data_IF_956246530940
#
_entry.id   IF_956246530940
#
_cell.length_a   1.000
_cell.length_b   1.000
_cell.length_c   1.000
_cell.angle_alpha   90.00
_cell.angle_beta   90.00
_cell.angle_gamma   90.00
#
_symmetry.space_group_name_H-M   'P 1'
#
loop_
_entity.id
_entity.type
_entity.pdbx_description
1 polymer ?
#
# COMPACT_ATOMS: atom_id res chain seq x y z
N UNK A 1 -37.23 54.17 -22.65
CA UNK A 1 -36.62 53.12 -23.32
C UNK A 1 -35.03 53.07 -22.96
N UNK A 2 -34.18 53.11 -22.38
CA UNK A 2 -34.28 51.31 -21.46
C UNK A 2 -33.09 51.91 -20.54
N UNK A 3 -33.55 52.45 -19.20
CA UNK A 3 -32.52 52.55 -17.56
C UNK A 3 -33.23 51.43 -16.98
N UNK A 4 -32.16 49.37 -17.50
CA UNK A 4 -32.23 48.88 -16.76
C UNK A 4 -31.14 48.44 -16.87
N UNK A 5 -29.92 48.73 -17.12
CA UNK A 5 -28.76 48.50 -16.43
C UNK A 5 -28.50 48.38 -15.19
N UNK A 6 -29.37 47.76 -14.24
CA UNK A 6 -29.34 47.71 -12.71
C UNK A 6 -29.38 45.99 -12.55
N UNK A 7 -28.29 46.02 -11.99
CA UNK A 7 -27.94 44.65 -11.14
C UNK A 7 -28.47 43.60 -11.47
N UNK A 8 -27.71 42.48 -11.75
CA UNK A 8 -27.38 41.34 -11.43
C UNK A 8 -25.90 40.93 -11.07
N UNK A 9 -25.53 41.34 -10.32
CA UNK A 9 -23.91 40.99 -9.46
C UNK A 9 -25.00 39.49 -8.74
N UNK A 10 -24.79 38.12 -9.59
CA UNK A 10 -24.98 37.33 -8.77
C UNK A 10 -23.51 36.59 -8.46
N UNK A 11 -23.06 37.43 -7.63
CA UNK A 11 -21.91 36.65 -6.13
C UNK A 11 -21.65 35.48 -6.61
N UNK A 12 -21.12 34.64 -7.47
CA UNK A 12 -20.41 33.48 -7.50
C UNK A 12 -19.43 33.36 -6.43
N UNK A 13 -19.97 32.86 -5.38
CA UNK A 13 -19.14 32.43 -4.16
C UNK A 13 -18.57 31.02 -4.22
N UNK A 14 -17.56 31.14 -5.22
CA UNK A 14 -16.48 29.75 -4.97
C UNK A 14 -16.61 29.39 -3.70
N UNK A 15 -17.06 28.46 -3.22
CA UNK A 15 -16.76 27.39 -2.07
C UNK A 15 -15.39 26.64 -2.63
N UNK A 16 -14.24 27.60 -2.20
CA UNK A 16 -12.99 26.51 -2.15
C UNK A 16 -13.10 25.89 -1.16
N UNK A 17 -13.78 24.70 -1.57
CA UNK A 17 -13.59 23.44 -0.54
C UNK A 17 -11.95 22.85 -0.52
N UNK A 18 -11.07 23.50 0.14
CA UNK A 18 -10.17 22.98 0.89
C UNK A 18 -10.16 21.44 0.73
N UNK A 19 -9.33 20.55 -0.28
CA UNK A 19 -9.17 19.57 -0.24
C UNK A 19 -8.09 19.67 0.47
N UNK A 20 -7.25 19.76 1.89
CA UNK A 20 -6.44 19.45 2.43
C UNK A 20 -5.67 18.02 1.92
N UNK A 21 -4.37 18.11 1.22
CA UNK A 21 -4.09 16.64 0.87
C UNK A 21 -3.29 16.09 2.01
N UNK A 22 -4.15 14.86 2.26
CA UNK A 22 -3.87 13.89 3.37
C UNK A 22 -2.39 13.23 3.44
N UNK A 23 -1.97 14.00 4.30
CA UNK A 23 0.05 13.79 4.48
C UNK A 23 0.16 12.21 4.06
N UNK A 24 0.75 11.91 3.53
CA UNK A 24 1.58 10.88 3.41
C UNK A 24 1.97 10.18 4.31
N UNK A 25 1.68 8.84 4.68
CA UNK A 25 1.73 8.33 5.95
C UNK A 25 3.00 7.74 5.66
N UNK A 26 4.24 8.00 6.67
CA UNK A 26 5.93 7.93 6.19
C UNK A 26 5.68 6.46 7.22
N UNK A 27 6.03 5.60 6.77
CA UNK A 27 6.86 4.35 7.77
C UNK A 27 7.70 4.80 8.74
N UNK A 28 7.66 4.35 9.55
CA UNK A 28 8.73 4.77 11.09
C UNK A 28 10.08 3.72 10.73
N UNK A 29 11.05 3.44 11.03
CA UNK A 29 12.01 2.67 11.20
C UNK A 29 12.32 1.93 12.23
N UNK A 30 12.80 0.66 12.93
CA UNK A 30 12.61 -0.05 13.76
C UNK A 30 12.24 -1.44 14.05
N UNK A 31 12.12 -2.02 15.22
CA UNK A 31 11.56 -3.15 15.08
C UNK A 31 9.95 -3.39 15.00
N UNK A 32 9.71 -4.48 13.49
CA UNK A 32 8.14 -4.40 13.57
C UNK A 32 7.86 -5.80 14.00
N UNK A 33 6.72 -5.73 14.58
CA UNK A 33 6.17 -7.36 15.01
C UNK A 33 4.74 -7.47 13.83
N UNK A 34 4.59 -8.48 13.27
CA UNK A 34 3.81 -8.72 12.19
C UNK A 34 3.19 -10.18 12.27
N UNK A 35 1.99 -10.17 12.41
CA UNK A 35 0.71 -11.23 12.75
C UNK A 35 0.14 -11.37 11.62
N UNK A 36 0.39 -12.68 10.78
CA UNK A 36 -0.59 -13.40 10.15
C UNK A 36 -1.37 -14.10 9.96
N UNK A 37 -2.61 -14.13 9.60
CA UNK A 37 -3.40 -15.12 9.88
C UNK A 37 -4.22 -15.41 7.86
N UNK A 38 -4.39 -16.87 8.05
CA UNK A 38 -4.89 -17.31 6.73
C UNK A 38 -5.39 -18.58 6.64
N UNK A 39 -5.47 -18.67 5.55
CA UNK A 39 -6.12 -20.61 5.21
C UNK A 39 -5.28 -20.86 3.74
N UNK A 40 -4.85 -22.47 3.58
CA UNK A 40 -4.43 -22.78 2.53
C UNK A 40 -5.33 -24.44 2.08
N UNK A 41 -5.84 -24.19 1.36
CA UNK A 41 -6.51 -25.31 0.71
C UNK A 41 -8.22 -25.33 1.16
N UNK A 42 -8.34 -23.85 1.88
CA UNK A 42 -9.60 -23.80 2.00
C UNK A 42 -9.72 -23.90 3.56
N UNK A 43 -8.29 -24.34 4.20
CA UNK A 43 -8.60 -24.89 5.90
C UNK A 43 -7.69 -24.05 6.68
N UNK A 44 -8.67 -23.06 7.57
CA UNK A 44 -7.50 -22.19 8.76
C UNK A 44 -6.14 -22.44 8.81
N UNK A 45 -5.02 -21.59 8.68
CA UNK A 45 -3.61 -22.04 9.35
C UNK A 45 -3.35 -21.48 10.68
N UNK A 46 -2.30 -21.82 11.45
CA UNK A 46 -1.79 -21.48 12.89
C UNK A 46 -1.47 -20.09 11.96
N UNK A 47 -2.17 -18.78 12.96
CA UNK A 47 -1.36 -17.31 13.30
C UNK A 47 0.06 -17.86 13.45
N UNK A 48 0.85 -16.78 12.51
CA UNK A 48 2.20 -16.61 12.61
C UNK A 48 2.38 -14.82 12.96
N UNK A 49 3.16 -15.51 14.12
CA UNK A 49 3.77 -13.92 14.81
C UNK A 49 5.25 -13.87 14.44
N UNK A 50 5.56 -13.05 13.31
CA UNK A 50 7.44 -12.74 12.97
C UNK A 50 7.71 -11.16 13.85
N UNK A 51 8.92 -11.01 13.98
CA UNK A 51 9.40 -9.45 14.59
C UNK A 51 10.56 -9.51 13.89
N UNK A 52 10.70 -8.36 12.71
CA UNK A 52 11.63 -7.75 11.73
C UNK A 52 11.89 -6.17 11.99
N UNK A 53 13.29 -5.89 11.77
CA UNK A 53 13.78 -4.41 11.98
C UNK A 53 13.71 -4.14 10.65
N UNK A 54 12.81 -2.99 10.13
CA UNK A 54 12.57 -1.76 9.26
C UNK A 54 13.65 -0.71 9.42
N UNK A 55 14.58 -1.18 8.19
CA UNK A 55 15.82 0.56 7.74
C UNK A 55 14.72 1.27 7.58
N UNK A 56 15.83 2.39 7.79
CA UNK A 56 15.46 3.87 7.63
C UNK A 56 15.27 3.98 5.67
N UNK A 57 16.25 3.81 5.08
CA UNK A 57 16.15 3.29 3.22
C UNK A 57 14.58 2.49 2.88
N UNK A 58 13.70 1.33 4.17
CA UNK A 58 12.64 0.43 3.59
C UNK A 58 11.42 1.25 4.30
N UNK A 59 11.56 1.88 5.10
CA UNK A 59 10.53 2.99 6.03
C UNK A 59 10.27 3.44 4.63
N UNK A 60 11.49 4.79 3.98
CA UNK A 60 11.33 5.95 2.85
C UNK A 60 10.67 4.94 1.65
N UNK A 61 10.84 3.56 1.47
CA UNK A 61 10.42 2.96 0.28
C UNK A 61 9.71 1.43 0.83
N UNK A 62 8.06 1.37 1.00
CA UNK A 62 7.64 0.38 1.48
C UNK A 62 7.56 -0.55 0.47
N UNK A 63 7.76 -0.45 -0.76
CA UNK A 63 7.69 -1.69 -1.67
C UNK A 63 8.97 -2.52 -1.52
N UNK A 64 10.41 -1.77 -0.61
CA UNK A 64 11.56 -2.58 -0.56
C UNK A 64 11.50 -2.80 0.59
N UNK A 65 10.55 -2.36 1.84
CA UNK A 65 10.44 -2.77 3.18
C UNK A 65 9.23 -3.83 3.60
N UNK A 66 8.51 -3.84 2.42
CA UNK A 66 7.32 -4.78 2.75
C UNK A 66 7.27 -5.82 0.91
N UNK A 67 7.86 -5.70 0.91
CA UNK A 67 7.88 -6.91 -0.82
C UNK A 67 8.79 -8.02 -0.07
N UNK A 68 8.26 -9.26 -0.38
CA UNK A 68 9.52 -10.26 -0.35
C UNK A 68 10.53 -10.49 -1.21
N UNK A 69 10.57 -9.60 -1.58
CA UNK A 69 12.14 -9.23 -2.76
C UNK A 69 13.24 -10.11 -2.01
N UNK A 70 13.13 -9.15 -0.97
CA UNK A 70 14.39 -9.69 -0.37
C UNK A 70 15.17 -10.57 0.57
N UNK A 71 13.89 -11.49 0.87
CA UNK A 71 13.99 -12.69 1.29
C UNK A 71 14.34 -13.20 0.51
N UNK A 72 13.80 -13.64 -0.90
CA UNK A 72 13.79 -14.30 -1.86
C UNK A 72 15.29 -14.12 -3.21
N UNK A 73 15.85 -13.31 -3.04
CA UNK A 73 17.13 -13.05 -3.47
C UNK A 73 16.88 -13.12 -4.78
N UNK A 74 15.97 -12.02 -5.26
CA UNK A 74 15.95 -11.99 -6.66
C UNK A 74 15.07 -12.61 -7.90
N UNK A 75 14.29 -13.86 -7.09
CA UNK A 75 13.76 -14.86 -7.93
C UNK A 75 12.26 -14.49 -8.14
N UNK A 76 12.42 -13.27 -7.38
CA UNK A 76 10.92 -12.47 -7.34
C UNK A 76 11.09 -11.21 -8.46
N UNK A 77 10.02 -11.02 -8.92
CA UNK A 77 9.85 -9.40 -9.95
C UNK A 77 8.42 -9.08 -9.64
N UNK A 78 8.49 -7.91 -8.76
CA UNK A 78 7.20 -6.60 -8.87
C UNK A 78 6.78 -6.31 -10.26
N UNK A 79 5.02 -6.49 -10.18
CA UNK A 79 4.77 -5.59 -11.34
C UNK A 79 3.59 -5.06 -10.55
N UNK A 80 2.69 -4.09 -11.86
CA UNK A 80 1.57 -3.42 -11.11
C UNK A 80 1.67 -2.80 -9.65
N UNK A 81 2.56 -2.02 -9.55
CA UNK A 81 2.91 -1.23 -8.39
C UNK A 81 2.05 0.10 -8.15
N UNK A 82 1.38 -0.05 -7.27
CA UNK A 82 0.64 0.99 -6.88
C UNK A 82 0.91 1.91 -5.64
N UNK A 83 1.67 3.28 -5.56
CA UNK A 83 1.70 3.69 -4.49
C UNK A 83 0.75 4.74 -4.30
N UNK A 84 0.30 4.73 -3.02
CA UNK A 84 -0.38 6.14 -2.14
C UNK A 84 -0.04 6.59 -1.24
N UNK A 85 -0.85 7.85 -1.00
CA UNK A 85 -0.56 8.45 0.45
C UNK A 85 -0.92 7.57 1.47
N UNK A 86 -1.46 6.59 1.71
CA UNK A 86 -2.10 5.79 2.97
C UNK A 86 -1.49 4.11 2.32
N UNK A 87 -0.91 3.89 1.62
CA UNK A 87 -1.15 2.19 0.87
C UNK A 87 -0.01 2.14 -0.16
N UNK A 88 0.06 0.80 -0.36
CA UNK A 88 0.84 0.13 -1.83
C UNK A 88 0.70 -1.07 -1.74
N UNK A 89 0.20 -1.59 -3.28
CA UNK A 89 -0.39 -2.51 -3.88
C UNK A 89 0.47 -3.00 -4.94
N UNK A 90 0.98 -4.47 -5.01
CA UNK A 90 1.75 -4.80 -5.98
C UNK A 90 1.62 -6.46 -6.11
N UNK A 91 2.00 -6.95 -7.05
CA UNK A 91 1.85 -8.55 -7.98
C UNK A 91 3.62 -8.76 -8.02
N UNK A 92 3.76 -10.12 -7.89
CA UNK A 92 5.15 -10.82 -8.16
C UNK A 92 4.85 -11.54 -8.75
N UNK A 93 5.68 -11.66 -9.27
CA UNK A 93 5.98 -13.37 -9.98
C UNK A 93 7.16 -13.97 -9.42
N UNK A 94 7.52 -14.95 -8.39
CA UNK A 94 8.47 -15.77 -8.29
C UNK A 94 8.25 -17.16 -8.35
N UNK A 95 9.52 -17.21 -8.40
CA UNK A 95 10.30 -18.58 -9.41
C UNK A 95 11.05 -18.91 -10.69
N UNK A 96 11.20 -20.01 -10.81
CA UNK A 96 11.33 -20.40 -12.67
C UNK A 96 10.16 -20.48 -13.18
N UNK A 97 9.45 -20.67 -13.76
CA UNK A 97 8.03 -21.25 -14.47
C UNK A 97 8.42 -22.67 -14.82
N UNK A 98 9.64 -23.37 -15.36
CA UNK A 98 10.07 -24.81 -15.79
C UNK A 98 10.31 -25.61 -14.66
N UNK A 99 10.27 -24.53 -13.54
CA UNK A 99 10.63 -25.64 -12.17
C UNK A 99 9.26 -25.16 -11.04
N UNK A 100 9.36 -24.00 -10.90
CA UNK A 100 8.37 -23.61 -9.65
C UNK A 100 7.72 -22.30 -9.90
N UNK A 101 7.30 -21.93 -10.35
CA UNK A 101 6.37 -20.75 -9.81
C UNK A 101 5.37 -20.26 -9.31
N UNK A 102 5.28 -19.06 -8.34
CA UNK A 102 4.26 -18.49 -7.67
C UNK A 102 4.21 -17.23 -7.88
N UNK A 103 2.77 -16.84 -8.17
CA UNK A 103 2.26 -15.87 -8.10
C UNK A 103 1.55 -14.88 -6.99
N UNK A 104 2.01 -14.10 -6.36
CA UNK A 104 2.13 -13.02 -5.22
C UNK A 104 1.17 -11.38 -5.87
N UNK A 105 0.06 -11.21 -5.34
CA UNK A 105 -0.88 -10.23 -4.91
C UNK A 105 -0.97 -9.67 -3.78
N UNK A 106 0.00 -8.23 -3.41
CA UNK A 106 -0.25 -7.73 -2.02
C UNK A 106 -0.76 -6.44 -1.77
N UNK A 107 -1.23 -6.05 -0.51
CA UNK A 107 -2.10 -5.02 -0.69
C UNK A 107 -2.08 -4.20 0.68
N UNK A 108 -1.46 -3.38 0.95
CA UNK A 108 -1.55 -2.75 2.31
C UNK A 108 -2.20 -1.52 2.42
N UNK A 109 -2.55 -0.66 3.58
CA UNK A 109 -2.85 -0.01 4.16
C UNK A 109 -2.34 0.82 5.14
N UNK A 110 -2.01 1.92 5.27
CA UNK A 110 -1.28 2.09 6.18
C UNK A 110 -2.06 3.17 6.90
N UNK A 111 -1.82 2.65 8.66
CA UNK A 111 -2.69 3.09 9.51
C UNK A 111 -2.41 4.30 10.49
N UNK A 112 -0.81 3.95 10.44
CA UNK A 112 -0.24 5.43 11.49
C UNK A 112 1.17 5.11 10.88
N UNK A 113 2.14 6.14 11.59
CA UNK A 113 3.64 5.71 10.77
C UNK A 113 4.26 4.48 11.70
N UNK A 114 3.69 3.75 12.27
CA UNK A 114 3.96 2.47 13.06
C UNK A 114 3.05 1.29 12.94
N UNK A 115 1.98 1.65 12.08
CA UNK A 115 0.92 0.34 11.89
C UNK A 115 0.03 0.17 10.58
N UNK A 116 0.52 -0.79 10.10
CA UNK A 116 -0.35 -0.83 8.56
C UNK A 116 -1.07 -2.59 8.94
N UNK A 117 -2.67 -2.56 8.23
CA UNK A 117 -2.89 -3.24 7.47
C UNK A 117 -2.69 -4.26 6.35
N UNK A 118 -2.27 -5.45 6.11
CA UNK A 118 -2.06 -5.61 5.00
C UNK A 118 -3.31 -7.44 4.36
N UNK A 119 -3.22 -7.64 3.16
CA UNK A 119 -3.56 -8.52 2.58
C UNK A 119 -2.57 -8.92 1.15
N UNK A 120 -2.50 -10.59 1.40
CA UNK A 120 -1.81 -11.18 0.28
C UNK A 120 -2.39 -12.41 0.37
N UNK A 121 -2.33 -12.80 -1.23
CA UNK A 121 -2.54 -14.27 -2.16
C UNK A 121 -1.50 -14.35 -2.81
N UNK A 122 -1.50 -15.86 -2.50
CA UNK A 122 -0.42 -16.30 -3.59
C UNK A 122 -1.00 -17.48 -3.79
N UNK A 123 -0.47 -17.59 -5.66
CA UNK A 123 -1.18 -18.66 -6.37
C UNK A 123 0.30 -19.65 -6.78
N UNK A 124 0.07 -20.57 -6.85
CA UNK A 124 1.38 -21.85 -7.50
C UNK A 124 0.90 -22.02 -9.12
#
# INVERSE_FOLDING_TARGET
MSRRLQAVIAAFAVVAISLSPAAAVELRPGTWQETETGTEDGKPVPAKTDTSCMTPEEAKDPLKGLSPEKEMKGQCRSYDVRKTATGLSFRMDCGDPKQFSMKIAASFVFVSPTQYTGTMKTEL
#
